data_IF_503868415392
#
_entry.id   IF_503868415392
#
_cell.length_a   1.000
_cell.length_b   1.000
_cell.length_c   1.000
_cell.angle_alpha   90.00
_cell.angle_beta   90.00
_cell.angle_gamma   90.00
#
_symmetry.space_group_name_H-M   'P 1'
#
loop_
_entity.id
_entity.type
_entity.pdbx_description
1 polymer ?
#
# COMPACT_ATOMS: atom_id res chain seq x y z
N UNK A 1 -16.59 27.96 -5.11
CA UNK A 1 -16.90 27.29 -4.61
C UNK A 1 -16.26 26.19 -5.73
N UNK A 2 -15.50 25.61 -5.43
CA UNK A 2 -14.84 24.54 -6.15
C UNK A 2 -15.85 23.16 -6.50
N UNK A 3 -16.94 23.22 -7.03
CA UNK A 3 -17.56 21.93 -7.22
C UNK A 3 -16.86 20.14 -7.67
N UNK A 4 -16.64 19.97 -6.59
CA UNK A 4 -15.51 18.38 -7.09
C UNK A 4 -16.83 17.25 -6.98
N UNK A 5 -16.70 16.85 -8.33
CA UNK A 5 -18.13 16.20 -8.85
C UNK A 5 -16.97 14.12 -8.07
N UNK A 6 -17.57 13.72 -7.53
CA UNK A 6 -16.74 12.59 -7.24
C UNK A 6 -17.19 11.70 -8.19
N UNK A 7 -17.05 10.60 -8.36
CA UNK A 7 -16.84 9.29 -9.64
C UNK A 7 -17.16 8.56 -9.32
N UNK A 8 -18.49 7.84 -10.34
CA UNK A 8 -19.21 6.79 -9.62
C UNK A 8 -18.95 5.31 -10.69
N UNK A 9 -18.53 4.34 -9.70
CA UNK A 9 -18.31 3.01 -10.93
C UNK A 9 -19.35 3.24 -11.16
N UNK A 10 -20.31 2.68 -11.36
CA UNK A 10 -21.68 2.49 -12.32
C UNK A 10 -21.48 3.73 -13.63
N UNK A 11 -20.85 4.85 -13.31
CA UNK A 11 -20.95 5.95 -14.87
C UNK A 11 -19.25 5.80 -14.46
N UNK A 12 -18.58 6.00 -15.94
CA UNK A 12 -17.51 6.15 -16.16
C UNK A 12 -17.54 7.24 -16.87
N UNK A 13 -18.46 8.06 -16.88
CA UNK A 13 -18.35 9.46 -18.12
C UNK A 13 -18.53 10.85 -17.18
N UNK A 14 -18.58 11.71 -17.53
CA UNK A 14 -18.77 13.34 -17.23
C UNK A 14 -19.38 13.83 -18.22
N UNK A 15 -20.70 14.00 -17.74
CA UNK A 15 -21.77 14.95 -19.00
C UNK A 15 -20.88 16.41 -18.59
N UNK A 16 -20.61 16.73 -19.87
CA UNK A 16 -19.69 17.97 -20.13
C UNK A 16 -19.88 18.78 -21.20
N UNK A 17 -20.68 19.81 -21.92
CA UNK A 17 -21.39 20.75 -22.61
C UNK A 17 -22.12 19.71 -23.17
N UNK A 18 -23.31 19.05 -22.82
CA UNK A 18 -24.74 18.24 -23.29
C UNK A 18 -23.89 16.97 -23.85
N UNK A 19 -22.40 16.59 -23.81
CA UNK A 19 -21.45 15.31 -24.47
C UNK A 19 -21.08 14.77 -22.96
N UNK A 20 -20.99 13.46 -23.19
CA UNK A 20 -20.92 12.32 -22.15
C UNK A 20 -19.55 12.02 -22.38
N UNK A 21 -18.28 12.47 -21.92
CA UNK A 21 -16.48 12.14 -22.38
C UNK A 21 -16.71 10.79 -21.35
N UNK A 22 -15.83 9.85 -21.79
CA UNK A 22 -15.32 9.05 -21.14
C UNK A 22 -14.40 9.45 -20.26
N UNK A 23 -14.64 8.18 -19.30
CA UNK A 23 -12.89 9.00 -18.25
C UNK A 23 -12.41 7.65 -18.52
N UNK A 24 -10.32 8.36 -18.11
CA UNK A 24 -9.45 7.10 -18.49
C UNK A 24 -9.76 6.10 -17.83
N UNK A 25 -9.32 4.54 -18.25
CA UNK A 25 -9.66 3.55 -18.16
C UNK A 25 -9.02 2.93 -16.79
N UNK A 26 -8.42 3.30 -16.28
CA UNK A 26 -7.48 3.13 -14.96
C UNK A 26 -8.33 3.74 -13.88
N UNK A 27 -9.03 4.68 -13.84
CA UNK A 27 -10.38 5.23 -12.91
C UNK A 27 -11.41 4.30 -12.50
N UNK A 28 -11.86 3.31 -13.40
CA UNK A 28 -12.46 2.53 -13.23
C UNK A 28 -11.83 1.30 -11.90
N UNK A 29 -10.79 1.55 -11.61
CA UNK A 29 -10.55 0.27 -10.59
C UNK A 29 -10.33 1.08 -9.17
N UNK A 30 -10.56 2.30 -9.24
CA UNK A 30 -10.77 3.22 -8.31
C UNK A 30 -11.35 4.02 -8.64
N UNK A 31 -12.60 4.04 -8.81
CA UNK A 31 -13.61 5.46 -9.10
C UNK A 31 -13.99 6.35 -7.88
N UNK A 32 -14.28 5.51 -6.69
CA UNK A 32 -14.29 6.25 -5.57
C UNK A 32 -13.29 7.11 -4.82
N UNK A 33 -11.90 7.22 -5.61
CA UNK A 33 -11.26 7.96 -4.99
C UNK A 33 -10.63 9.20 -6.03
N UNK A 34 -11.13 9.45 -7.41
CA UNK A 34 -11.39 10.19 -8.48
C UNK A 34 -12.21 11.10 -8.15
N UNK A 35 -12.03 12.08 -8.25
CA UNK A 35 -13.19 13.27 -8.46
C UNK A 35 -12.59 14.32 -9.74
N UNK A 36 -13.79 14.94 -10.69
CA UNK A 36 -13.41 15.74 -11.46
C UNK A 36 -13.95 17.08 -10.83
N UNK A 37 -12.65 18.42 -11.76
CA UNK A 37 -12.94 19.55 -11.40
C UNK A 37 -13.83 20.29 -12.37
N UNK A 38 -15.12 20.37 -12.43
CA UNK A 38 -15.82 21.15 -13.72
C UNK A 38 -15.18 22.22 -13.84
N UNK A 39 -14.80 23.09 -13.27
CA UNK A 39 -14.31 24.64 -13.33
C UNK A 39 -13.38 24.75 -14.01
N UNK A 40 -11.99 23.45 -13.49
CA UNK A 40 -10.49 23.77 -13.89
C UNK A 40 -10.60 22.48 -14.93
N UNK A 41 -11.24 21.61 -15.04
CA UNK A 41 -11.48 20.55 -15.96
C UNK A 41 -10.42 19.30 -16.05
N UNK A 42 -10.29 19.63 -14.73
CA UNK A 42 -9.72 18.79 -14.07
C UNK A 42 -10.10 17.45 -13.29
N UNK A 43 -8.86 16.17 -13.64
CA UNK A 43 -9.23 14.90 -13.08
C UNK A 43 -8.26 14.55 -11.93
N UNK A 44 -8.94 14.80 -10.77
CA UNK A 44 -8.01 14.39 -9.32
C UNK A 44 -7.95 14.02 -8.85
N UNK A 45 -7.29 13.29 -8.21
CA UNK A 45 -7.12 12.20 -6.92
C UNK A 45 -7.08 12.43 -5.35
N UNK A 46 -7.97 11.59 -4.58
CA UNK A 46 -8.11 11.53 -3.49
C UNK A 46 -7.46 10.67 -2.65
N UNK A 47 -5.67 11.06 -1.88
CA UNK A 47 -5.07 10.14 -0.85
C UNK A 47 -5.95 9.74 0.10
N UNK A 48 -5.88 7.85 0.30
CA UNK A 48 -6.52 7.59 1.83
C UNK A 48 -6.03 7.75 2.40
N UNK A 49 -5.01 8.06 2.97
CA UNK A 49 -4.06 8.32 3.92
C UNK A 49 -4.78 10.24 4.54
N UNK A 50 -3.94 10.80 4.02
CA UNK A 50 -3.90 12.23 4.01
C UNK A 50 -5.49 12.73 3.68
N UNK A 51 -6.24 12.42 2.96
CA UNK A 51 -7.57 13.05 2.37
C UNK A 51 -6.91 14.42 0.86
N UNK A 52 -5.65 14.16 0.84
CA UNK A 52 -5.37 15.45 -0.15
C UNK A 52 -5.69 15.38 -1.64
N UNK A 53 -5.85 16.21 -2.17
CA UNK A 53 -6.22 16.34 -3.99
C UNK A 53 -5.01 16.43 -4.47
N UNK A 54 -5.15 15.70 -5.24
CA UNK A 54 -3.56 16.24 -6.58
C UNK A 54 -4.21 15.96 -7.78
N UNK A 55 -3.73 16.59 -9.06
CA UNK A 55 -3.96 17.10 -10.17
C UNK A 55 -3.65 15.10 -11.24
N UNK A 56 -4.06 15.08 -12.05
CA UNK A 56 -3.64 14.07 -12.72
C UNK A 56 -4.02 13.71 -13.77
N UNK A 57 -5.40 13.97 -15.01
CA UNK A 57 -5.24 14.25 -16.12
C UNK A 57 -6.10 15.87 -16.26
N UNK A 58 -5.80 16.53 -17.23
CA UNK A 58 -6.50 17.74 -17.63
C UNK A 58 -7.13 17.09 -18.89
N UNK A 59 -8.81 18.08 -19.21
CA UNK A 59 -9.49 17.58 -20.42
C UNK A 59 -9.68 18.79 -21.18
N UNK A 60 -8.60 18.05 -22.15
CA UNK A 60 -8.78 19.46 -23.44
C UNK A 60 -9.10 19.13 -24.32
N UNK A 61 -10.20 19.71 -25.27
CA UNK A 61 -10.62 19.29 -26.25
C UNK A 61 -11.52 18.23 -26.24
N UNK A 62 -12.02 17.74 -25.40
CA UNK A 62 -12.47 16.03 -25.31
C UNK A 62 -11.52 14.65 -25.04
N UNK A 63 -10.08 15.69 -24.82
CA UNK A 63 -8.93 14.34 -24.69
C UNK A 63 -8.54 14.81 -23.34
N UNK A 64 -8.24 13.87 -22.83
CA UNK A 64 -7.48 13.42 -21.57
C UNK A 64 -5.99 13.73 -21.39
N UNK A 65 -5.15 14.83 -20.79
CA UNK A 65 -3.92 14.67 -21.19
C UNK A 65 -3.69 14.85 -19.98
N UNK A 66 -2.20 14.07 -19.66
CA UNK A 66 -1.43 13.83 -18.18
C UNK A 66 -0.96 15.06 -17.78
N UNK A 67 -1.56 15.68 -16.91
CA UNK A 67 -0.56 16.70 -16.18
C UNK A 67 -0.23 16.67 -14.74
N UNK A 68 -0.15 14.98 -14.27
CA UNK A 68 0.32 15.06 -13.32
C UNK A 68 1.43 15.32 -12.35
N UNK A 69 1.43 15.79 -11.47
CA UNK A 69 2.86 16.22 -10.36
C UNK A 69 3.37 14.85 -9.70
N UNK A 70 4.74 15.25 -10.12
CA UNK A 70 5.59 14.01 -9.63
C UNK A 70 5.57 13.67 -8.33
N UNK A 71 5.09 14.48 -7.48
CA UNK A 71 4.35 13.97 -5.92
C UNK A 71 3.48 12.95 -5.56
N UNK A 72 3.10 12.00 -7.21
CA UNK A 72 2.14 11.22 -7.13
C UNK A 72 3.20 9.78 -7.56
N UNK A 73 3.17 8.78 -6.84
CA UNK A 73 3.75 7.47 -6.89
C UNK A 73 3.26 6.71 -8.05
N UNK A 74 3.10 6.28 -8.96
CA UNK A 74 2.59 5.27 -10.40
C UNK A 74 3.79 3.86 -9.99
N UNK A 75 3.18 3.16 -8.82
CA UNK A 75 3.72 1.95 -8.29
C UNK A 75 3.52 0.66 -9.54
N UNK A 76 2.39 0.96 -10.81
CA UNK A 76 2.17 -0.29 -11.66
C UNK A 76 1.70 0.19 -12.61
N UNK A 77 2.05 -0.61 -13.66
CA UNK A 77 1.69 -0.64 -15.25
C UNK A 77 0.02 -0.87 -14.89
N UNK A 78 -0.53 -0.27 -14.03
CA UNK A 78 -1.94 -0.57 -13.98
C UNK A 78 -2.47 0.95 -13.47
N UNK A 79 -2.26 2.12 -13.05
CA UNK A 79 -2.52 3.21 -13.30
C UNK A 79 -1.94 3.92 -11.98
N UNK A 80 -2.64 5.03 -11.22
CA UNK A 80 -2.21 5.73 -9.99
C UNK A 80 -2.42 4.97 -8.52
N UNK A 81 -1.87 5.17 -7.75
CA UNK A 81 -1.33 4.55 -6.30
C UNK A 81 -2.42 4.95 -5.22
N UNK A 82 -3.11 4.18 -4.24
CA UNK A 82 -3.82 4.83 -3.96
C UNK A 82 -3.29 5.78 -2.40
N UNK A 83 -2.03 6.08 -2.89
CA UNK A 83 -1.68 6.48 -1.48
C UNK A 83 -0.73 7.69 -1.93
N UNK A 84 -0.54 9.38 -2.16
CA UNK A 84 0.86 9.75 -2.27
C UNK A 84 1.78 9.86 -1.50
N UNK A 85 2.89 10.29 -2.62
CA UNK A 85 4.38 9.58 -2.24
C UNK A 85 4.74 9.93 -0.85
N UNK A 86 4.25 10.96 -0.15
CA UNK A 86 4.58 11.61 1.05
C UNK A 86 4.08 10.38 2.60
N UNK A 87 2.77 10.13 2.00
CA UNK A 87 2.02 8.89 3.02
C UNK A 87 3.15 7.40 2.45
N UNK A 88 3.74 7.40 1.23
CA UNK A 88 4.36 5.93 0.93
C UNK A 88 5.48 5.71 1.63
N UNK A 89 6.32 7.24 1.81
CA UNK A 89 7.96 7.35 1.85
C UNK A 89 7.63 7.20 3.56
N UNK A 90 6.63 7.94 4.23
CA UNK A 90 6.45 7.39 5.79
C UNK A 90 5.79 6.24 5.81
N UNK A 91 5.40 5.33 5.20
CA UNK A 91 5.01 3.80 5.43
C UNK A 91 6.55 3.37 5.05
N UNK A 92 7.38 3.48 4.58
CA UNK A 92 8.50 2.62 3.98
C UNK A 92 9.44 3.09 5.11
N UNK A 93 9.57 4.94 5.49
CA UNK A 93 10.46 5.08 6.84
C UNK A 93 10.17 4.33 7.68
N UNK A 94 8.74 4.53 8.26
CA UNK A 94 7.99 3.32 9.44
C UNK A 94 8.77 2.02 9.44
N UNK A 95 8.82 0.97 8.53
CA UNK A 95 8.88 -0.38 7.93
C UNK A 95 10.69 -0.55 7.78
N UNK A 96 11.56 0.58 7.58
CA UNK A 96 12.81 0.56 7.68
C UNK A 96 13.71 0.76 9.52
N UNK A 97 12.72 1.61 9.91
CA UNK A 97 13.04 1.52 11.47
C UNK A 97 12.36 0.13 12.36
N UNK A 98 11.35 -0.50 11.75
CA UNK A 98 11.15 -2.02 12.56
C UNK A 98 12.96 -2.78 12.10
N UNK A 99 13.62 -2.89 13.41
CA UNK A 99 15.21 -3.73 13.30
C UNK A 99 14.68 -4.89 12.38
N UNK A 100 15.89 -5.24 11.53
CA UNK A 100 16.00 -6.45 10.66
C UNK A 100 14.95 -7.68 11.04
N UNK A 101 14.19 -7.73 10.65
CA UNK A 101 13.39 -9.11 10.68
C UNK A 101 14.01 -9.87 9.91
N UNK A 102 15.46 -10.94 10.96
CA UNK A 102 15.35 -12.15 10.07
C UNK A 102 14.59 -13.01 10.30
N UNK A 103 13.91 -13.73 9.28
CA UNK A 103 13.25 -14.72 9.14
C UNK A 103 14.06 -15.49 8.97
N UNK A 104 13.97 -16.63 10.04
CA UNK A 104 14.64 -17.81 10.08
C UNK A 104 13.96 -19.27 9.76
N UNK A 105 14.09 -20.16 9.07
CA UNK A 105 13.12 -21.46 8.74
C UNK A 105 14.09 -22.22 9.48
N UNK A 106 13.28 -23.37 10.38
CA UNK A 106 14.32 -24.55 11.21
C UNK A 106 13.13 -25.10 10.35
N UNK A 107 13.71 -26.98 10.08
CA UNK A 107 13.36 -28.32 10.13
C UNK A 107 13.81 -28.71 11.16
N UNK A 108 12.55 -29.11 12.32
CA UNK A 108 12.68 -29.76 12.93
C UNK A 108 11.81 -31.29 12.80
N UNK A 109 12.61 -32.01 13.75
CA UNK A 109 12.09 -33.39 13.73
C UNK A 109 10.93 -33.35 14.31
N UNK A 110 10.03 -34.17 13.85
CA UNK A 110 8.84 -34.62 14.53
C UNK A 110 8.64 -34.41 15.95
N UNK A 111 9.32 -35.29 17.01
CA UNK A 111 9.05 -35.50 18.48
C UNK A 111 10.31 -34.33 19.05
N UNK A 112 10.90 -33.66 18.69
CA UNK A 112 11.18 -32.13 19.05
C UNK A 112 10.48 -31.16 18.95
N UNK A 113 9.58 -30.81 17.44
CA UNK A 113 8.75 -29.83 17.53
C UNK A 113 7.62 -30.23 18.53
N UNK A 114 6.84 -31.80 19.06
CA UNK A 114 6.05 -31.72 19.77
C UNK A 114 6.59 -31.45 21.02
N UNK A 115 7.59 -31.73 21.47
CA UNK A 115 7.74 -31.59 22.85
C UNK A 115 8.18 -30.27 23.39
N UNK A 116 9.03 -28.89 21.99
CA UNK A 116 8.46 -27.51 22.40
C UNK A 116 6.83 -27.02 22.08
N UNK A 117 6.19 -28.02 21.63
CA UNK A 117 4.72 -27.18 21.51
C UNK A 117 4.27 -27.25 23.35
N UNK A 118 4.36 -29.02 23.46
CA UNK A 118 4.09 -29.39 24.69
C UNK A 118 5.22 -28.39 26.55
N UNK A 119 6.01 -27.62 26.06
CA UNK A 119 6.78 -26.93 26.94
C UNK A 119 5.99 -25.06 26.94
N UNK A 120 6.22 -25.15 25.60
CA UNK A 120 5.20 -23.93 25.65
C UNK A 120 3.84 -23.71 26.32
N UNK A 121 2.95 -24.63 25.80
CA UNK A 121 1.80 -24.77 26.77
C UNK A 121 1.87 -24.77 28.39
N UNK A 122 2.74 -25.54 28.39
CA UNK A 122 2.89 -25.45 30.23
C UNK A 122 3.56 -23.89 30.60
N UNK A 123 4.20 -23.49 30.10
CA UNK A 123 5.03 -22.01 30.43
C UNK A 123 3.95 -21.05 29.70
N UNK A 124 2.79 -21.16 29.99
CA UNK A 124 1.47 -20.15 29.14
C UNK A 124 1.73 -18.98 27.90
N UNK A 125 2.63 -20.02 27.23
CA UNK A 125 3.27 -18.68 25.63
C UNK A 125 3.44 -19.40 24.39
N UNK A 126 3.08 -18.67 23.79
CA UNK A 126 3.69 -19.14 22.15
C UNK A 126 4.18 -20.25 21.67
N UNK A 127 4.00 -20.95 20.72
CA UNK A 127 5.45 -21.85 20.27
C UNK A 127 6.22 -21.06 19.58
N UNK A 128 6.21 -19.80 19.24
CA UNK A 128 7.47 -18.93 18.47
C UNK A 128 8.07 -18.14 19.28
N UNK A 129 7.38 -17.49 20.60
CA UNK A 129 8.00 -17.31 22.09
C UNK A 129 9.00 -17.74 22.50
N UNK A 130 8.50 -19.14 22.88
CA UNK A 130 9.72 -20.06 23.09
C UNK A 130 10.58 -20.63 22.91
N UNK A 131 10.69 -20.69 20.61
CA UNK A 131 11.58 -20.64 20.25
C UNK A 131 12.50 -19.55 20.37
N UNK A 132 11.96 -18.66 20.07
CA UNK A 132 12.98 -17.72 20.29
C UNK A 132 13.69 -17.25 21.58
N UNK A 133 12.78 -17.82 22.77
CA UNK A 133 13.73 -17.65 24.30
C UNK A 133 14.90 -18.68 24.11
N UNK A 134 14.34 -19.79 23.43
CA UNK A 134 15.33 -21.09 23.41
C UNK A 134 17.00 -20.45 21.85
N UNK A 135 16.71 -19.90 21.64
CA UNK A 135 17.52 -19.07 20.34
C UNK A 135 18.41 -18.56 20.99
N UNK A 136 17.55 -17.63 21.81
CA UNK A 136 18.54 -16.30 23.32
C UNK A 136 19.09 -16.68 23.93
N UNK A 137 18.88 -18.52 24.62
CA UNK A 137 19.27 -18.80 25.21
C UNK A 137 20.48 -19.58 25.01
N UNK A 138 20.87 -19.97 24.00
CA UNK A 138 21.80 -20.20 23.16
C UNK A 138 22.83 -19.39 22.83
N UNK A 139 24.42 -19.27 23.72
CA UNK A 139 25.31 -18.42 23.46
C UNK A 139 26.21 -19.05 21.95
N UNK A 140 25.71 -19.86 21.03
CA UNK A 140 26.68 -20.66 20.02
C UNK A 140 25.68 -20.13 18.80
N UNK A 141 24.09 -19.55 18.79
CA UNK A 141 23.44 -19.13 17.95
C UNK A 141 24.19 -17.97 17.59
N UNK A 142 24.84 -17.10 18.45
CA UNK A 142 25.54 -15.82 17.97
C UNK A 142 26.56 -16.19 17.19
N UNK A 143 27.12 -17.07 16.60
CA UNK A 143 27.55 -17.12 15.86
C UNK A 143 27.37 -18.07 14.12
N UNK A 144 26.18 -17.83 14.17
CA UNK A 144 25.63 -17.82 12.99
C UNK A 144 25.68 -16.84 11.42
N UNK A 145 26.43 -15.62 12.10
CA UNK A 145 26.66 -14.86 11.70
C UNK A 145 28.17 -14.77 10.98
N UNK A 146 28.79 -15.73 11.36
CA UNK A 146 30.40 -15.67 10.75
C UNK A 146 30.06 -17.50 9.80
N UNK A 147 29.12 -17.84 9.83
CA UNK A 147 28.87 -18.74 8.61
C UNK A 147 28.24 -18.31 7.35
N UNK A 148 27.92 -16.87 7.47
CA UNK A 148 27.48 -16.30 6.05
C UNK A 148 28.79 -15.13 5.72
#
# INVERSE_FOLDING_TARGET
MTALQQINKKNLSIGMDGRNIPLPAYVSRAASTYFFDAHSRVLKKRCHVCQQFYDVEQLNEGTWQDIHDEREYRKVSSGYSSYCVQCIDEKNSKQSKKGEIIKVTFHLEQEVSRFIKIKATLEGISYSEYITRLVKTDKRATDLKKLL
#
